data_IF_625056653931
#
_entry.id   IF_625056653931
#
_cell.length_a   1.000
_cell.length_b   1.000
_cell.length_c   1.000
_cell.angle_alpha   90.00
_cell.angle_beta   90.00
_cell.angle_gamma   90.00
#
_symmetry.space_group_name_H-M   'P 1'
#
loop_
_entity.id
_entity.type
_entity.pdbx_description
1 polymer ?
#
# COMPACT_ATOMS: atom_id res chain seq x y z
N UNK A 1 19.93 2.25 -0.05
CA UNK A 1 18.26 2.99 -0.84
C UNK A 1 17.50 1.81 -0.66
N UNK A 2 15.92 2.29 -1.19
CA UNK A 2 15.21 1.50 -0.76
C UNK A 2 14.75 0.94 -1.69
N UNK A 3 14.07 -0.56 -2.19
CA UNK A 3 14.53 -1.28 -3.41
C UNK A 3 13.16 -1.82 -3.32
N UNK A 4 12.42 -1.68 -4.45
CA UNK A 4 11.10 -2.39 -4.42
C UNK A 4 11.42 -3.70 -4.94
N UNK A 5 11.40 -5.33 -4.26
CA UNK A 5 11.48 -6.57 -4.57
C UNK A 5 9.87 -7.02 -5.30
N UNK A 6 8.85 -6.23 -5.06
CA UNK A 6 7.71 -7.47 -5.71
C UNK A 6 6.57 -6.00 -5.77
N UNK A 7 5.51 -5.73 -7.13
CA UNK A 7 5.03 -4.60 -6.98
C UNK A 7 3.88 -5.46 -8.08
N UNK A 8 3.16 -6.04 -7.41
CA UNK A 8 1.70 -6.50 -7.72
C UNK A 8 0.72 -5.72 -7.84
N UNK A 9 0.03 -6.81 -8.86
CA UNK A 9 -1.41 -5.88 -8.90
C UNK A 9 -2.35 -6.16 -7.80
N UNK A 10 -3.18 -5.68 -6.59
CA UNK A 10 -4.22 -6.00 -5.74
C UNK A 10 -5.52 -6.62 -6.11
N UNK A 11 -5.94 -7.82 -6.26
CA UNK A 11 -7.14 -8.03 -6.56
C UNK A 11 -7.74 -8.24 -5.57
N UNK A 12 -9.76 -7.23 -5.54
CA UNK A 12 -10.43 -7.09 -4.83
C UNK A 12 -11.21 -7.21 -5.28
N UNK A 13 -13.05 -7.61 -4.61
CA UNK A 13 -14.22 -7.10 -5.03
C UNK A 13 -14.37 -5.48 -4.50
N UNK A 14 -15.66 -5.40 -5.06
CA UNK A 14 -16.26 -4.18 -4.88
C UNK A 14 -16.51 -3.87 -3.38
N UNK A 15 -16.58 -3.03 -2.43
CA UNK A 15 -17.31 -3.24 -1.15
C UNK A 15 -16.19 -3.97 0.09
N UNK A 16 -15.11 -4.93 -0.62
CA UNK A 16 -14.56 -5.77 0.46
C UNK A 16 -13.09 -4.77 0.98
N UNK A 17 -12.33 -5.97 1.59
CA UNK A 17 -11.17 -5.34 2.13
C UNK A 17 -9.87 -6.24 1.83
N UNK A 18 -8.69 -6.29 1.55
CA UNK A 18 -7.66 -6.69 0.90
C UNK A 18 -6.10 -6.09 1.90
N UNK A 19 -5.74 -7.65 2.77
CA UNK A 19 -4.19 -7.12 3.20
C UNK A 19 -3.17 -6.86 2.08
N UNK A 20 -2.27 -5.89 2.18
CA UNK A 20 -1.22 -5.70 1.55
C UNK A 20 0.01 -6.34 2.06
N UNK A 21 -0.12 -7.81 1.98
CA UNK A 21 1.01 -8.98 1.87
C UNK A 21 2.27 -8.62 1.26
N UNK A 22 3.32 -9.27 1.77
CA UNK A 22 4.41 -9.12 0.84
C UNK A 22 5.13 -9.92 -0.39
N UNK A 23 3.42 -10.67 -1.12
CA UNK A 23 3.46 -11.23 -2.21
C UNK A 23 3.05 -10.12 -3.19
N UNK A 24 2.31 -8.84 -2.85
CA UNK A 24 1.64 -7.85 -3.30
C UNK A 24 2.58 -7.18 -3.70
N UNK A 25 2.86 -6.48 -2.13
CA UNK A 25 3.82 -5.21 -2.34
C UNK A 25 5.21 -5.95 -1.53
N UNK A 26 6.67 -6.11 -1.39
CA UNK A 26 7.97 -5.52 -0.51
C UNK A 26 8.48 -4.80 -1.46
N UNK A 27 9.08 -4.35 -0.17
CA UNK A 27 9.89 -3.28 -0.17
C UNK A 27 11.37 -3.50 0.72
N UNK A 28 12.51 -3.78 0.29
CA UNK A 28 13.56 -4.17 1.18
C UNK A 28 14.83 -2.72 0.97
N UNK A 29 15.26 -2.47 1.88
CA UNK A 29 16.50 -2.27 2.52
C UNK A 29 17.46 -2.47 3.05
N UNK A 30 18.70 -2.77 2.57
CA UNK A 30 19.71 -3.78 3.09
C UNK A 30 20.43 -2.58 4.37
N UNK A 31 20.19 -1.50 4.31
CA UNK A 31 21.28 -0.35 4.97
C UNK A 31 20.34 -0.36 6.47
N UNK A 32 19.23 0.73 6.26
CA UNK A 32 18.62 0.87 7.27
C UNK A 32 17.12 1.01 7.36
N UNK A 33 16.72 -0.47 6.94
CA UNK A 33 15.36 -0.35 7.30
C UNK A 33 14.29 -0.50 7.99
N UNK A 34 14.47 0.02 9.04
CA UNK A 34 13.69 0.04 10.40
C UNK A 34 13.53 2.11 10.56
N UNK A 35 14.27 2.43 10.04
CA UNK A 35 14.07 4.08 8.87
C UNK A 35 13.50 4.39 7.60
N UNK A 36 12.58 3.17 7.31
CA UNK A 36 12.03 3.18 5.84
C UNK A 36 10.41 3.69 6.22
N UNK A 37 10.18 4.71 5.99
CA UNK A 37 8.81 5.44 5.94
C UNK A 37 8.45 5.30 4.70
N UNK A 38 7.20 4.98 4.73
CA UNK A 38 6.59 4.76 3.32
C UNK A 38 5.17 6.15 3.65
N UNK A 39 5.11 6.96 2.35
CA UNK A 39 4.22 8.26 2.37
C UNK A 39 3.53 8.00 1.03
N UNK A 40 1.56 8.23 0.94
CA UNK A 40 0.91 8.44 0.13
C UNK A 40 0.79 9.39 -0.22
N UNK A 41 1.46 9.58 -1.46
CA UNK A 41 1.44 10.99 -2.22
C UNK A 41 0.02 11.07 -3.06
N UNK A 42 -0.38 10.21 -3.58
CA UNK A 42 -1.87 10.13 -4.13
C UNK A 42 -2.42 9.38 -3.94
N UNK A 43 -3.65 9.31 -2.96
CA UNK A 43 -4.34 9.02 -2.39
C UNK A 43 -5.47 8.01 -3.54
N UNK A 44 -5.75 6.86 -3.15
CA UNK A 44 -6.57 6.05 -4.26
C UNK A 44 -8.20 6.82 -4.16
N UNK A 45 -9.01 6.62 -5.24
CA UNK A 45 -10.33 7.10 -5.80
C UNK A 45 -11.57 6.34 -5.02
N UNK A 46 -11.26 4.87 -5.01
CA UNK A 46 -12.51 4.36 -4.70
C UNK A 46 -12.02 3.09 -3.17
N UNK A 47 -11.14 3.99 -2.67
CA UNK A 47 -10.93 2.90 -1.39
C UNK A 47 -10.04 4.17 -0.45
N UNK A 48 -9.63 3.03 0.44
CA UNK A 48 -8.00 3.88 1.23
C UNK A 48 -7.58 2.89 1.73
N UNK A 49 -6.30 3.12 2.54
CA UNK A 49 -5.32 2.44 3.83
C UNK A 49 -6.17 2.09 5.20
N UNK A 50 -5.98 0.93 5.83
CA UNK A 50 -6.30 1.16 6.88
C UNK A 50 -5.44 0.08 8.01
N UNK A 51 -5.13 0.01 8.78
CA UNK A 51 -4.10 -1.16 9.62
C UNK A 51 -5.39 -2.12 10.20
N UNK A 52 -4.94 -3.34 9.96
CA UNK A 52 -5.78 -4.90 10.02
C UNK A 52 -7.16 -4.56 11.04
N UNK A 53 -6.98 -4.34 12.14
CA UNK A 53 -7.60 -3.71 13.57
C UNK A 53 -7.93 -2.28 13.43
N UNK A 54 -7.38 -1.76 12.71
CA UNK A 54 -8.09 0.07 13.18
C UNK A 54 -8.91 0.41 11.75
N UNK A 55 -9.75 1.55 12.04
CA UNK A 55 -10.72 2.00 11.20
C UNK A 55 -10.00 3.38 10.72
N UNK A 56 -9.36 3.72 11.06
CA UNK A 56 -8.21 5.35 10.52
C UNK A 56 -7.96 4.85 9.64
N UNK A 57 -8.08 6.11 8.78
CA UNK A 57 -7.08 5.90 7.32
C UNK A 57 -5.86 6.26 7.71
N UNK A 58 -5.03 5.40 6.94
CA UNK A 58 -3.56 5.72 7.16
C UNK A 58 -3.22 6.37 6.20
N UNK A 59 -1.97 7.15 5.82
CA UNK A 59 -1.16 8.09 4.91
C UNK A 59 0.16 7.51 4.54
N UNK A 60 0.61 7.57 5.96
CA UNK A 60 2.07 7.46 6.75
C UNK A 60 2.24 5.88 7.24
N UNK A 61 3.19 5.27 6.96
CA UNK A 61 3.32 4.04 7.60
C UNK A 61 4.97 3.36 7.63
N UNK A 62 5.20 2.63 8.47
CA UNK A 62 6.60 2.26 8.32
C UNK A 62 6.65 1.15 7.44
N UNK A 63 7.76 0.22 7.07
CA UNK A 63 8.21 -0.78 6.32
C UNK A 63 7.76 -1.97 7.28
N UNK A 64 7.91 -1.66 8.50
CA UNK A 64 7.42 -3.13 9.33
C UNK A 64 5.91 -3.08 9.19
N UNK A 65 5.40 -2.14 8.90
CA UNK A 65 3.66 -2.38 9.19
C UNK A 65 3.41 -3.33 7.34
N UNK A 66 4.10 -2.74 6.62
CA UNK A 66 4.00 -3.76 5.60
C UNK A 66 4.24 -5.42 5.77
N UNK A 67 5.33 -5.45 6.85
CA UNK A 67 6.23 -6.48 6.28
C UNK A 67 5.72 -7.68 7.44
N UNK A 68 4.98 -7.04 8.52
CA UNK A 68 3.84 -7.55 9.63
C UNK A 68 2.39 -7.83 8.85
N UNK A 69 2.47 -7.53 8.10
CA UNK A 69 0.90 -7.42 7.02
C UNK A 69 -0.15 -7.11 7.66
N UNK A 70 -0.06 -5.77 8.62
CA UNK A 70 -0.62 -4.99 9.32
C UNK A 70 -1.43 -3.74 8.73
N UNK A 71 -1.19 -3.75 7.74
CA UNK A 71 -1.73 -2.67 6.25
C UNK A 71 -3.03 -3.59 5.48
N UNK A 72 -4.20 -2.76 5.16
CA UNK A 72 -5.13 -3.57 4.31
C UNK A 72 -5.26 -1.74 3.16
N UNK A 73 -6.12 -2.25 2.44
CA UNK A 73 -6.91 -1.89 1.38
C UNK A 73 -8.17 -1.87 1.87
N UNK A 74 -8.89 -0.87 1.89
CA UNK A 74 -10.40 -1.40 2.09
C UNK A 74 -11.36 -0.54 0.79
N UNK A 75 -11.59 -1.27 -0.33
CA UNK A 75 -12.92 -0.50 -0.89
C UNK A 75 -14.28 0.26 -0.34
N UNK A 76 -14.37 1.03 -0.85
CA UNK A 76 -15.72 2.18 -0.74
C UNK A 76 -17.01 1.74 -1.15
N UNK A 77 -16.48 1.00 -2.09
CA UNK A 77 -18.47 0.29 -2.53
C UNK A 77 -18.67 1.24 -3.91
N UNK A 78 -17.99 2.07 -4.30
CA UNK A 78 -18.04 3.39 -5.45
C UNK A 78 -17.59 2.67 -6.72
N UNK A 79 -18.06 2.96 -7.67
CA UNK A 79 -18.02 2.34 -9.19
C UNK A 79 -17.07 2.63 -9.31
N UNK A 80 -16.03 1.82 -10.31
CA UNK A 80 -14.72 1.78 -10.75
C UNK A 80 -14.41 0.27 -10.94
N UNK A 81 -13.62 -0.11 -11.85
CA UNK A 81 -12.57 -1.30 -12.12
C UNK A 81 -11.31 -1.00 -11.86
N UNK A 82 -10.73 -0.11 -11.59
CA UNK A 82 -9.53 0.28 -11.50
C UNK A 82 -8.97 1.11 -10.17
N UNK A 83 -8.03 1.00 -9.18
CA UNK A 83 -7.78 1.88 -8.45
C UNK A 83 -6.12 1.84 -8.20
N UNK A 84 -5.56 3.12 -7.82
CA UNK A 84 -4.29 3.19 -7.46
C UNK A 84 -4.05 3.99 -6.66
N UNK A 85 -2.78 3.75 -5.96
CA UNK A 85 -1.79 4.91 -5.29
C UNK A 85 -0.61 5.63 -5.37
N UNK A 86 0.22 6.65 -5.53
CA UNK A 86 1.28 7.01 -5.97
C UNK A 86 2.20 6.72 -4.27
N UNK A 87 2.88 5.85 -3.76
CA UNK A 87 3.50 5.76 -2.59
C UNK A 87 5.29 6.14 -2.66
N UNK A 88 5.41 7.23 -1.95
CA UNK A 88 6.90 7.79 -1.89
C UNK A 88 7.24 6.27 -0.53
N UNK A 89 8.21 5.94 -1.29
CA UNK A 89 9.13 4.91 -0.01
C UNK A 89 10.67 6.08 0.63
N UNK A 90 10.98 6.35 1.55
CA UNK A 90 12.19 7.29 1.98
C UNK A 90 12.71 6.72 3.13
N UNK A 91 14.08 6.37 3.04
CA UNK A 91 15.00 5.51 4.05
C UNK A 91 15.49 6.72 4.84
N UNK A 92 15.47 8.03 4.73
CA UNK A 92 15.92 9.49 5.19
C UNK A 92 17.27 9.94 4.53
N UNK A 93 18.00 9.22 3.69
CA UNK A 93 19.17 9.33 2.57
C UNK A 93 18.74 9.68 1.12
N UNK A 94 17.36 8.80 0.72
CA UNK A 94 16.76 8.38 -0.54
C UNK A 94 15.51 7.96 -0.75
N UNK A 95 15.01 8.34 -1.64
CA UNK A 95 13.57 8.11 -1.66
C UNK A 95 13.57 7.61 -3.33
N UNK A 96 12.34 6.54 -3.30
CA UNK A 96 11.54 6.64 -4.72
C UNK A 96 10.21 6.46 -4.57
N UNK A 97 9.35 6.46 -5.81
CA UNK A 97 7.98 7.22 -5.62
C UNK A 97 8.07 5.54 -6.72
N UNK A 98 6.29 5.10 -5.99
CA UNK A 98 5.97 3.71 -6.84
C UNK A 98 4.42 4.17 -7.11
N UNK A 99 3.67 3.55 -8.43
CA UNK A 99 2.79 3.25 -8.11
C UNK A 99 2.32 1.83 -7.94
N UNK A 100 1.31 2.01 -7.32
CA UNK A 100 0.73 0.40 -7.24
C UNK A 100 -0.75 0.38 -7.43
N UNK A 101 -1.02 -1.00 -7.88
CA UNK A 101 -1.83 -0.73 -9.00
C UNK A 101 -3.42 -2.10 -8.14
N UNK A 102 -4.30 -1.00 -8.31
CA UNK A 102 -5.60 -2.27 -7.62
C UNK A 102 -6.56 -2.70 -8.87
N UNK A 103 -6.88 -4.00 -9.01
CA UNK A 103 -7.83 -4.55 -9.68
C UNK A 103 -9.36 -4.88 -8.67
N UNK A 104 -10.37 -3.99 -9.51
CA UNK A 104 -11.82 -3.79 -8.68
C UNK A 104 -12.70 -5.00 -9.55
N UNK A 105 -13.22 -6.12 -8.82
CA UNK A 105 -14.14 -7.61 -9.33
C UNK A 105 -15.43 -6.51 -9.26
N UNK A 106 -16.34 -6.06 -9.98
CA UNK A 106 -17.81 -5.51 -9.95
C UNK A 106 -18.39 -6.81 -9.57
N UNK A 107 -19.74 -7.27 -8.27
CA UNK A 107 -20.76 -7.77 -8.33
C UNK A 107 -21.50 -7.80 -8.97
#
# INVERSE_FOLDING_TARGET
>A
PPTVVTNQILYINSGETAIMSRSILHISDLDNPQDVFITVLDPPQHGHLTHVHGDVQVTHFKLEDLDREQLQYVHDGSEGERDRLLLQVNDGHSYQNILFHISIAQK
#
